data_IF_219049794748
#
_entry.id   IF_219049794748
#
_cell.length_a   1.000
_cell.length_b   1.000
_cell.length_c   1.000
_cell.angle_alpha   90.00
_cell.angle_beta   90.00
_cell.angle_gamma   90.00
#
_symmetry.space_group_name_H-M   'P 1'
#
loop_
_entity.id
_entity.type
_entity.pdbx_description
1 polymer ?
#
# COMPACT_ATOMS: atom_id res chain seq x y z
N UNK A 1 18.41 9.59 -14.35
CA UNK A 1 18.90 10.12 -12.91
C UNK A 1 19.53 8.77 -11.52
N UNK A 2 20.12 10.01 -11.06
CA UNK A 2 21.25 9.34 -10.41
C UNK A 2 20.33 8.06 -9.44
N UNK A 3 20.69 7.21 -9.23
CA UNK A 3 20.49 6.15 -8.16
C UNK A 3 21.04 5.98 -6.60
N UNK A 4 19.88 6.07 -5.71
CA UNK A 4 21.06 5.55 -4.01
C UNK A 4 21.82 4.33 -4.35
N UNK A 5 22.88 5.13 -3.46
CA UNK A 5 24.27 4.31 -3.07
C UNK A 5 24.00 3.47 -2.33
N UNK A 6 22.76 2.02 -2.83
CA UNK A 6 22.87 1.05 -1.44
C UNK A 6 23.23 -0.14 -2.17
N UNK A 7 23.50 -1.20 -1.74
CA UNK A 7 23.55 -2.40 -1.88
C UNK A 7 22.33 -3.30 -2.55
N UNK A 8 21.49 -2.98 -3.61
CA UNK A 8 20.57 -3.63 -4.26
C UNK A 8 20.54 -5.12 -4.34
N UNK A 9 21.65 -6.24 -3.94
CA UNK A 9 21.33 -7.46 -4.13
C UNK A 9 21.43 -7.52 -2.79
N UNK A 10 21.73 -7.09 -1.50
CA UNK A 10 21.34 -6.80 0.11
C UNK A 10 20.22 -6.84 0.46
N UNK A 11 19.20 -7.13 -0.38
CA UNK A 11 17.94 -5.88 0.44
C UNK A 11 17.10 -7.18 0.29
N UNK A 12 16.39 -6.77 1.23
CA UNK A 12 15.29 -8.65 1.91
C UNK A 12 13.92 -7.15 1.90
N UNK A 13 12.83 -7.96 2.46
CA UNK A 13 11.79 -7.57 2.64
C UNK A 13 11.25 -6.17 3.58
N UNK A 14 12.43 -5.67 4.23
CA UNK A 14 12.29 -5.23 4.86
C UNK A 14 12.05 -3.38 5.05
N UNK A 15 11.56 -2.55 5.59
CA UNK A 15 11.06 -0.77 5.16
C UNK A 15 12.70 -0.35 5.49
N UNK A 16 12.91 -0.08 4.15
CA UNK A 16 13.59 1.46 4.00
C UNK A 16 13.09 2.28 4.10
N UNK A 17 13.05 3.60 4.73
CA UNK A 17 12.58 5.31 3.76
C UNK A 17 12.92 5.18 3.06
N UNK A 18 12.36 5.86 2.50
CA UNK A 18 12.34 6.60 1.33
C UNK A 18 12.17 8.49 1.38
N UNK A 19 12.45 8.84 0.28
CA UNK A 19 12.59 10.54 0.40
C UNK A 19 11.31 11.20 0.45
N UNK A 20 10.30 9.96 0.02
CA UNK A 20 8.44 11.15 -0.44
C UNK A 20 7.83 9.96 0.39
N UNK A 21 6.60 10.46 0.65
CA UNK A 21 5.04 9.47 0.53
C UNK A 21 3.93 10.53 0.33
N UNK A 22 2.65 10.24 -0.55
CA UNK A 22 2.06 10.90 -0.86
C UNK A 22 0.78 10.67 0.66
N UNK A 23 0.20 11.85 0.93
CA UNK A 23 -0.75 11.97 2.20
C UNK A 23 -2.38 12.87 1.69
N UNK A 24 -3.40 12.26 1.64
CA UNK A 24 -4.80 13.35 1.47
C UNK A 24 -5.58 12.74 2.95
N UNK A 25 -6.66 13.48 3.08
CA UNK A 25 -6.89 13.68 4.19
C UNK A 25 -8.69 13.55 3.71
N UNK A 26 -9.62 12.97 3.89
CA UNK A 26 -10.97 12.78 3.96
C UNK A 26 -11.63 12.97 5.25
N UNK A 27 -12.77 14.27 5.29
CA UNK A 27 -12.89 15.05 6.48
C UNK A 27 -14.25 15.85 5.67
N UNK A 28 -15.51 16.07 6.84
CA UNK A 28 -16.86 16.85 6.17
C UNK A 28 -17.26 15.66 4.90
N UNK A 29 -17.08 14.78 4.95
CA UNK A 29 -17.42 14.20 3.12
C UNK A 29 -16.87 14.40 2.01
N UNK A 30 -15.43 15.36 1.80
CA UNK A 30 -14.47 15.35 0.92
C UNK A 30 -13.18 14.76 1.12
N UNK A 31 -12.53 14.52 -0.31
CA UNK A 31 -10.96 14.45 0.12
C UNK A 31 -10.24 15.94 -0.12
N UNK A 32 -9.20 15.93 0.50
CA UNK A 32 -8.49 16.88 0.29
C UNK A 32 -7.68 16.56 -1.11
N UNK A 33 -6.68 17.60 -1.85
CA UNK A 33 -6.06 17.65 -2.99
C UNK A 33 -5.00 16.97 -2.69
N UNK A 34 -4.47 16.25 -1.52
CA UNK A 34 -3.29 15.75 -1.28
C UNK A 34 -2.17 16.22 -1.38
N UNK A 35 -1.04 15.88 -0.63
CA UNK A 35 0.58 16.43 -0.81
C UNK A 35 1.20 15.66 -0.42
N UNK A 36 2.39 15.55 -1.48
CA UNK A 36 3.65 14.77 -1.28
C UNK A 36 4.41 15.17 0.19
N UNK A 37 4.96 14.02 1.35
CA UNK A 37 5.86 14.46 2.81
C UNK A 37 6.98 14.29 2.58
N UNK A 38 7.76 14.65 3.65
CA UNK A 38 9.08 13.52 4.13
C UNK A 38 8.79 13.01 5.09
N UNK A 39 7.39 13.74 5.99
CA UNK A 39 7.18 12.94 7.34
C UNK A 39 6.43 11.50 7.23
N UNK A 40 7.42 10.71 7.88
CA UNK A 40 6.73 9.39 7.80
C UNK A 40 5.99 8.78 8.91
N UNK A 41 5.88 9.37 9.84
CA UNK A 41 4.80 9.39 11.34
C UNK A 41 3.64 9.99 10.97
N UNK A 42 2.76 9.27 11.35
CA UNK A 42 1.08 9.19 11.88
C UNK A 42 1.04 9.44 13.14
N UNK A 43 0.27 11.14 13.27
CA UNK A 43 0.06 11.20 14.75
C UNK A 43 -1.39 10.66 14.75
N UNK A 44 -2.38 9.76 15.30
CA UNK A 44 -3.85 9.55 15.58
C UNK A 44 -4.20 9.60 17.06
N UNK A 45 -5.04 9.49 17.15
CA UNK A 45 -6.03 9.78 18.64
C UNK A 45 -5.61 8.21 19.23
N UNK A 46 -5.82 7.55 20.40
CA UNK A 46 -5.82 6.71 20.86
C UNK A 46 -7.20 5.47 20.35
N UNK A 47 -8.20 6.33 20.43
CA UNK A 47 -9.57 5.68 20.23
C UNK A 47 -9.78 5.56 18.70
N UNK A 48 -8.84 6.12 17.61
CA UNK A 48 -8.79 6.40 16.21
C UNK A 48 -9.35 4.71 15.48
N UNK A 49 -10.68 4.59 14.61
CA UNK A 49 -10.96 3.61 14.35
C UNK A 49 -10.13 2.78 13.98
N UNK A 50 -9.04 3.06 12.36
CA UNK A 50 -7.91 2.29 12.76
C UNK A 50 -7.16 1.24 13.79
N UNK A 51 -7.01 1.70 15.22
CA UNK A 51 -6.43 1.39 16.03
C UNK A 51 -7.21 0.06 16.87
N UNK A 52 -9.06 0.84 16.93
CA UNK A 52 -10.18 0.19 17.70
C UNK A 52 -10.62 -1.19 16.76
N UNK A 53 -10.93 -0.91 15.78
CA UNK A 53 -11.95 -1.67 14.64
C UNK A 53 -11.05 -2.21 13.65
N UNK A 54 -9.59 -2.04 13.24
CA UNK A 54 -8.98 -2.65 11.93
C UNK A 54 -9.59 -1.62 10.68
N UNK A 55 -10.01 -0.93 11.04
CA UNK A 55 -10.74 0.58 10.12
C UNK A 55 -9.76 0.86 8.70
N UNK A 56 -9.17 -0.60 8.16
CA UNK A 56 -8.21 -0.19 7.28
C UNK A 56 -7.81 -0.96 5.97
N UNK A 57 -7.65 -0.83 5.10
CA UNK A 57 -7.10 -1.78 3.63
C UNK A 57 -5.95 -1.42 2.90
N UNK A 58 -5.16 -1.86 2.35
CA UNK A 58 -3.96 -1.60 1.62
C UNK A 58 -4.24 -2.36 -0.04
N UNK A 59 -3.65 -1.85 -0.65
CA UNK A 59 -2.87 -2.22 -1.67
C UNK A 59 -1.28 -2.49 -2.24
N UNK A 60 -0.98 -3.83 -2.72
CA UNK A 60 0.55 -3.59 -2.84
C UNK A 60 1.07 -3.84 -4.32
N UNK A 61 1.68 -2.77 -4.97
CA UNK A 61 2.25 -2.84 -6.36
C UNK A 61 3.66 -2.96 -6.35
N UNK A 62 4.34 -2.59 -7.43
CA UNK A 62 5.76 -2.76 -7.86
C UNK A 62 5.98 -1.90 -8.89
N UNK A 63 7.35 -0.60 -8.93
CA UNK A 63 7.55 0.11 -9.90
C UNK A 63 9.20 -0.75 -9.99
N UNK A 64 9.58 -0.86 -11.41
CA UNK A 64 10.61 -1.38 -12.01
C UNK A 64 11.46 -0.55 -12.96
N UNK A 65 12.49 -0.40 -12.80
CA UNK A 65 13.32 -0.14 -14.03
C UNK A 65 13.38 -1.27 -14.93
N UNK A 66 12.97 -0.63 -16.32
CA UNK A 66 12.98 -1.15 -17.97
C UNK A 66 14.46 -1.12 -18.26
N UNK A 67 14.83 -1.99 -19.20
CA UNK A 67 16.52 -2.30 -19.73
C UNK A 67 16.91 -0.56 -20.43
N UNK A 68 15.74 -0.12 -21.28
CA UNK A 68 16.26 1.43 -21.31
C UNK A 68 16.16 2.65 -20.43
N UNK A 69 15.89 2.27 -19.00
CA UNK A 69 15.91 3.09 -17.98
C UNK A 69 14.54 3.32 -17.88
N UNK A 70 13.62 3.41 -18.58
CA UNK A 70 12.15 3.82 -18.17
C UNK A 70 12.03 3.30 -16.70
N UNK A 71 10.76 4.32 -16.04
CA UNK A 71 10.39 3.63 -15.01
C UNK A 71 8.81 3.11 -14.90
N UNK A 72 8.92 1.86 -14.58
CA UNK A 72 7.04 1.00 -14.94
C UNK A 72 6.86 0.80 -14.06
N UNK A 73 5.61 0.50 -13.61
CA UNK A 73 4.61 0.09 -12.94
C UNK A 73 3.05 -1.00 -13.87
N UNK A 74 3.09 -1.94 -13.40
CA UNK A 74 2.02 -2.99 -14.06
C UNK A 74 0.72 -2.64 -13.76
N UNK A 75 -0.26 -2.00 -14.11
CA UNK A 75 -2.14 -1.82 -14.22
C UNK A 75 -2.15 -1.83 -12.68
N UNK A 76 -1.66 -0.28 -12.44
CA UNK A 76 -2.15 0.26 -11.34
C UNK A 76 -3.25 0.40 -10.95
N UNK A 77 -4.44 0.62 -12.55
CA UNK A 77 -5.61 1.20 -12.88
C UNK A 77 -6.49 -0.29 -11.91
N UNK A 78 -5.87 -1.51 -11.77
CA UNK A 78 -6.47 -2.26 -11.75
C UNK A 78 -6.67 -2.83 -10.09
N UNK A 79 -5.43 -1.96 -9.32
CA UNK A 79 -5.13 -2.09 -8.12
C UNK A 79 -6.03 -1.22 -7.52
N UNK A 80 -6.43 0.11 -8.03
CA UNK A 80 -7.28 1.04 -7.60
C UNK A 80 -8.40 0.84 -7.75
N UNK A 81 -8.93 -0.39 -8.48
CA UNK A 81 -10.40 -0.80 -8.80
C UNK A 81 -10.54 -1.71 -7.54
N UNK A 82 -9.62 -2.67 -7.26
CA UNK A 82 -9.76 -3.58 -5.89
C UNK A 82 -9.71 -2.70 -4.79
N UNK A 83 -8.99 -1.78 -4.37
CA UNK A 83 -9.00 -1.35 -3.31
C UNK A 83 -10.32 -0.44 -3.27
N UNK A 84 -10.94 0.13 -4.33
CA UNK A 84 -12.52 1.02 -4.00
C UNK A 84 -13.40 -0.33 -3.64
N UNK A 85 -13.27 -1.50 -4.20
CA UNK A 85 -13.85 -2.25 -3.66
C UNK A 85 -14.13 -2.92 -2.40
N UNK A 86 -12.47 -2.67 -1.74
CA UNK A 86 -11.96 -3.25 -0.92
C UNK A 86 -12.95 -2.00 -0.19
N UNK A 87 -12.74 -1.12 -0.16
CA UNK A 87 -13.12 0.62 0.59
C UNK A 87 -15.01 0.24 1.04
N UNK A 88 -15.65 -0.09 -0.65
CA UNK A 88 -17.03 0.10 -0.10
C UNK A 88 -16.96 -1.68 0.73
N UNK A 89 -16.79 -2.36 0.93
CA UNK A 89 -16.76 -3.58 1.41
C UNK A 89 -16.61 -3.33 2.87
N UNK A 90 -15.90 -2.17 3.24
CA UNK A 90 -15.55 -1.61 5.02
C UNK A 90 -16.33 -0.59 5.32
N UNK A 91 -17.51 0.14 4.63
CA UNK A 91 -18.08 0.87 4.61
C UNK A 91 -17.27 2.75 4.25
N UNK A 92 -16.11 2.17 3.97
CA UNK A 92 -14.92 3.49 3.49
C UNK A 92 -15.20 4.83 2.30
N UNK A 93 -14.83 5.66 2.68
CA UNK A 93 -15.14 6.90 1.18
C UNK A 93 -14.08 6.21 0.66
N UNK A 94 -14.30 6.15 -0.50
CA UNK A 94 -13.27 5.97 -1.96
C UNK A 94 -12.68 6.93 -1.99
N UNK A 95 -11.59 6.72 -2.73
CA UNK A 95 -10.30 7.56 -3.23
C UNK A 95 -10.55 7.66 -4.81
N UNK A 96 -10.71 8.67 -5.51
CA UNK A 96 -10.74 8.37 -6.57
C UNK A 96 -10.25 7.72 -7.26
N UNK A 97 -10.12 6.56 -8.20
CA UNK A 97 -9.25 5.53 -9.06
C UNK A 97 -8.42 6.34 -9.99
N UNK A 98 -9.15 7.57 -10.63
CA UNK A 98 -7.76 8.91 -11.15
C UNK A 98 -6.90 8.95 -10.66
N UNK A 99 -7.53 9.52 -9.24
CA UNK A 99 -6.42 10.25 -8.34
C UNK A 99 -5.48 9.24 -7.75
N UNK A 100 -5.92 7.78 -7.60
CA UNK A 100 -5.15 6.89 -6.63
C UNK A 100 -4.43 6.50 -7.68
N UNK A 101 -4.67 6.46 -9.16
CA UNK A 101 -3.39 6.07 -9.94
C UNK A 101 -2.18 7.43 -10.17
N UNK A 102 -2.79 8.67 -9.91
CA UNK A 102 -2.15 9.97 -10.39
C UNK A 102 -1.07 9.86 -8.82
N UNK A 103 -1.76 9.58 -7.84
CA UNK A 103 -1.06 9.83 -6.73
C UNK A 103 0.29 8.59 -6.10
N UNK A 104 0.03 7.54 -6.56
CA UNK A 104 0.94 6.23 -6.92
C UNK A 104 1.97 7.13 -7.97
N UNK A 105 1.98 7.19 -9.11
CA UNK A 105 2.51 7.99 -9.90
C UNK A 105 3.45 8.59 -9.34
N UNK A 106 2.78 10.12 -8.98
CA UNK A 106 3.81 11.14 -7.73
C UNK A 106 4.49 10.83 -7.20
N UNK A 107 3.96 9.99 -6.31
CA UNK A 107 5.19 8.83 -4.98
C UNK A 107 6.26 8.44 -5.71
N UNK A 108 6.35 7.35 -6.97
CA UNK A 108 6.60 6.62 -7.49
C UNK A 108 8.30 8.00 -8.23
N UNK A 109 7.67 8.59 -8.87
CA UNK A 109 8.41 9.98 -9.69
C UNK A 109 9.35 10.27 -8.66
N UNK A 110 8.62 10.78 -7.58
CA UNK A 110 9.35 11.84 -6.34
C UNK A 110 10.25 11.00 -5.59
N UNK A 111 10.19 9.55 -5.91
CA UNK A 111 11.37 8.83 -4.92
C UNK A 111 11.89 7.73 -6.37
N UNK A 112 12.30 8.30 -7.05
CA UNK A 112 12.75 7.39 -8.63
C UNK A 112 14.10 6.92 -8.57
N UNK A 113 15.15 7.91 -7.54
CA UNK A 113 16.24 7.09 -7.18
C UNK A 113 16.26 5.96 -6.08
N UNK A 114 14.97 5.63 -5.91
CA UNK A 114 15.13 4.58 -4.77
C UNK A 114 14.37 3.35 -6.01
N UNK A 115 14.16 3.68 -7.04
CA UNK A 115 13.62 2.24 -7.72
C UNK A 115 14.81 1.61 -8.17
N UNK A 116 15.12 0.26 -8.01
CA UNK A 116 16.35 -0.31 -8.32
C UNK A 116 16.50 -0.34 -10.04
N UNK A 117 17.96 -0.57 -10.27
CA UNK A 117 18.62 -0.61 -11.43
C UNK A 117 18.05 -1.68 -12.16
N UNK A 118 17.82 -1.97 -13.16
CA UNK A 118 17.28 -3.15 -13.71
C UNK A 118 18.44 -4.42 -13.72
N UNK A 119 18.05 -5.51 -13.72
CA UNK A 119 19.03 -6.55 -13.71
C UNK A 119 19.28 -6.68 -12.00
N UNK A 120 19.07 -5.96 -11.10
CA UNK A 120 19.20 -5.99 -10.08
C UNK A 120 18.98 -7.42 -9.05
N UNK A 121 17.92 -7.39 -9.62
CA UNK A 121 16.72 -8.16 -8.73
C UNK A 121 16.10 -7.72 -8.10
N UNK A 122 16.16 -6.64 -6.99
CA UNK A 122 14.85 -5.93 -6.68
C UNK A 122 14.33 -4.81 -7.46
N UNK A 123 13.38 -4.45 -6.53
CA UNK A 123 12.04 -3.49 -7.04
C UNK A 123 12.12 -2.56 -5.89
N UNK A 124 10.95 -1.75 -6.21
CA UNK A 124 10.72 -0.34 -5.38
C UNK A 124 9.11 -1.18 -5.06
N UNK A 125 8.91 -1.74 -4.05
CA UNK A 125 7.36 -1.86 -3.48
C UNK A 125 7.02 -0.63 -2.78
N UNK A 126 5.59 -0.50 -3.72
CA UNK A 126 4.29 0.60 -3.30
C UNK A 126 3.55 -0.03 -2.66
N UNK A 127 2.94 1.11 -1.74
CA UNK A 127 2.04 0.09 -0.93
C UNK A 127 1.21 2.22 -0.49
N UNK A 128 0.02 1.80 -1.50
CA UNK A 128 -1.22 2.49 -0.97
C UNK A 128 -2.15 1.89 0.03
N UNK A 129 -2.46 2.57 1.32
CA UNK A 129 -3.37 2.23 2.09
C UNK A 129 -3.90 3.29 2.62
N UNK A 130 -5.60 3.01 3.73
CA UNK A 130 -6.46 4.03 3.63
C UNK A 130 -7.13 3.25 5.27
N UNK A 131 -6.99 4.31 6.28
CA UNK A 131 -7.05 4.20 7.43
C UNK A 131 -8.37 5.45 8.18
N UNK A 132 -9.46 4.89 9.03
CA UNK A 132 -9.94 5.37 10.13
C UNK A 132 -9.15 6.33 11.03
N UNK A 133 -9.05 7.66 10.61
CA UNK A 133 -8.52 8.61 11.57
C UNK A 133 -8.75 9.00 12.67
N UNK A 134 -9.84 9.36 12.74
CA UNK A 134 -11.03 9.55 13.89
C UNK A 134 -11.26 8.70 15.18
N UNK A 135 -11.42 9.51 15.88
CA UNK A 135 -11.49 9.04 17.56
C UNK A 135 -13.25 8.03 17.50
N UNK A 136 -13.37 6.74 17.67
CA UNK A 136 -14.77 5.85 17.54
C UNK A 136 -14.33 5.35 18.80
N UNK A 137 -15.28 5.17 19.44
CA UNK A 137 -15.17 4.19 20.32
C UNK A 137 -16.79 3.35 19.84
N UNK A 138 -18.17 3.96 19.65
CA UNK A 138 -18.90 3.05 19.19
C UNK A 138 -18.83 2.04 18.37
N UNK A 139 -19.21 1.31 17.71
CA UNK A 139 -19.11 0.51 16.10
C UNK A 139 -19.48 1.07 15.58
N UNK A 140 -19.18 1.71 14.66
CA UNK A 140 -19.79 2.22 13.22
C UNK A 140 -18.48 2.76 12.39
N UNK A 141 -18.48 3.32 11.34
CA UNK A 141 -17.48 3.54 10.25
C UNK A 141 -16.91 5.01 10.89
N UNK A 142 -15.59 4.95 11.00
CA UNK A 142 -14.46 6.56 10.78
C UNK A 142 -15.75 7.87 10.28
N UNK A 143 -15.55 9.33 10.69
CA UNK A 143 -16.21 10.17 10.09
C UNK A 143 -14.93 10.49 8.87
N UNK A 144 -13.67 10.48 9.45
CA UNK A 144 -12.49 10.69 9.08
C UNK A 144 -11.50 10.03 8.75
N UNK A 145 -10.87 9.80 7.61
CA UNK A 145 -9.86 9.14 6.76
C UNK A 145 -8.31 9.50 6.36
N UNK A 146 -7.16 9.05 6.29
CA UNK A 146 -6.23 9.26 5.74
C UNK A 146 -6.02 8.49 4.18
N UNK A 147 -5.57 8.61 2.99
CA UNK A 147 -5.15 7.69 2.24
C UNK A 147 -3.58 8.12 1.99
N UNK A 148 -2.74 6.96 2.31
CA UNK A 148 -1.30 7.54 2.01
C UNK A 148 -0.41 6.46 0.96
N UNK A 149 0.31 6.89 0.15
CA UNK A 149 0.86 5.61 -0.60
C UNK A 149 2.76 6.40 0.09
N UNK A 150 3.04 4.93 0.48
CA UNK A 150 4.58 5.22 0.74
C UNK A 150 5.20 3.79 -0.27
N UNK A 151 6.65 4.17 0.19
CA UNK A 151 7.25 3.08 -1.18
C UNK A 151 8.51 2.63 -0.30
N UNK A 152 8.85 1.47 -0.50
CA UNK A 152 10.50 0.94 -0.18
C UNK A 152 11.16 0.12 -0.60
N UNK A 153 12.19 0.19 -1.52
CA UNK A 153 13.19 -1.21 -1.89
C UNK A 153 12.94 -2.23 -1.33
N UNK A 154 13.06 -3.44 -1.99
CA UNK A 154 12.69 -4.66 -1.51
C UNK A 154 13.21 -5.31 -2.75
N UNK A 155 14.36 -6.71 -1.82
CA UNK A 155 14.85 -7.92 -2.71
C UNK A 155 13.64 -8.78 -3.15
N UNK A 156 14.32 -9.77 -3.48
CA UNK A 156 12.78 -11.04 -3.85
C UNK A 156 12.18 -11.53 -2.88
N UNK A 157 10.90 -11.77 -3.05
CA UNK A 157 10.30 -12.24 -1.84
C UNK A 157 10.70 -13.46 -1.15
N UNK A 158 10.91 -14.07 -2.36
CA UNK A 158 11.50 -15.54 -1.83
C UNK A 158 13.10 -15.91 -2.39
N UNK A 159 13.65 -15.92 -1.50
CA UNK A 159 15.16 -16.33 -1.25
C UNK A 159 15.13 -17.30 -2.09
N UNK A 160 14.71 -18.16 -2.42
CA UNK A 160 14.62 -19.47 -3.51
C UNK A 160 14.26 -18.95 -4.98
N UNK A 161 14.30 -18.35 -5.39
CA UNK A 161 12.84 -17.83 -6.71
C UNK A 161 12.02 -18.52 -6.42
N UNK A 162 11.21 -18.16 -7.28
CA UNK A 162 9.67 -18.66 -7.65
C UNK A 162 9.74 -20.21 -7.75
N UNK A 163 9.80 -21.09 -6.66
CA UNK A 163 9.22 -22.03 -6.83
C UNK A 163 7.85 -22.65 -6.37
N UNK A 164 7.24 -24.11 -7.21
CA UNK A 164 5.79 -24.46 -6.86
C UNK A 164 5.92 -23.98 -5.40
N UNK A 165 5.03 -23.88 -4.90
CA UNK A 165 4.63 -24.46 -2.77
C UNK A 165 3.33 -25.29 -3.29
N UNK A 166 3.58 -26.18 -2.38
CA UNK A 166 2.16 -26.80 -1.95
C UNK A 166 1.38 -26.19 -1.04
N UNK A 167 0.15 -26.13 -1.71
CA UNK A 167 -0.99 -25.47 -1.20
C UNK A 167 -2.37 -26.49 -0.53
N UNK A 168 -2.50 -26.53 0.83
CA UNK A 168 -3.50 -27.73 0.98
C UNK A 168 -4.72 -27.16 0.91
N UNK A 169 -5.54 -27.17 -0.30
CA UNK A 169 -6.90 -26.73 -0.88
C UNK A 169 -7.63 -27.79 0.32
N UNK A 170 -7.74 -27.19 1.56
CA UNK A 170 -9.00 -27.87 2.17
C UNK A 170 -9.55 -27.15 3.18
N UNK A 171 -10.70 -27.34 3.30
CA UNK A 171 -11.15 -26.84 4.44
C UNK A 171 -11.18 -27.17 5.57
N UNK A 172 -10.62 -26.89 6.63
CA UNK A 172 -10.90 -27.73 8.08
C UNK A 172 -12.08 -27.07 8.33
N UNK A 173 -12.80 -28.64 8.60
CA UNK A 173 -14.41 -27.72 8.93
C UNK A 173 -14.03 -27.30 10.06
N UNK A 174 -14.73 -25.63 10.17
CA UNK A 174 -15.01 -24.71 11.33
C UNK A 174 -15.67 -25.14 12.24
N UNK A 175 -15.29 -25.28 13.89
CA UNK A 175 -16.26 -25.75 14.42
C UNK A 175 -17.37 -25.24 14.80
N UNK A 176 -18.56 -24.36 13.65
CA UNK A 176 -19.41 -24.09 13.16
C UNK A 176 -20.51 -25.15 12.08
N UNK A 177 -19.23 -25.53 11.12
CA UNK A 177 -19.54 -26.36 10.09
C UNK A 177 -20.16 -27.87 11.21
N UNK A 178 -19.76 -28.08 11.56
CA UNK A 178 -19.78 -29.56 12.48
C UNK A 178 -20.95 -29.47 13.45
N UNK A 179 -21.86 -28.38 13.62
CA UNK A 179 -23.16 -28.27 14.05
C UNK A 179 -24.09 -28.10 13.58
N UNK A 180 -24.20 -28.51 12.39
CA UNK A 180 -25.58 -28.56 11.14
C UNK A 180 -25.92 -29.95 11.00
N UNK A 181 -26.01 -31.12 11.77
CA UNK A 181 -26.24 -32.13 11.23
C UNK A 181 -27.72 -32.61 11.78
#
# INVERSE_FOLDING_TARGET
>A
MEKKNIDWSSLGFGYIKTDKRFVANYKDGAWDNGTLTEDDKVVINECAGVLQYAQTCFEGLKAYTTEDGHIVMFRPDLNAARMKDSCERLEMPVYPEDKWVEAVAKTVEANAAWVPPFGSGATLYVRPYMFGSNPVIGVKPADEYQFRVLTTPVGPYFKGGAKPITCLLYTSPSPRDSTSS
#
